data_IF_608347557580
#
_entry.id   IF_608347557580
#
_cell.length_a   1.000
_cell.length_b   1.000
_cell.length_c   1.000
_cell.angle_alpha   90.00
_cell.angle_beta   90.00
_cell.angle_gamma   90.00
#
_symmetry.space_group_name_H-M   'P 1'
#
loop_
_entity.id
_entity.type
_entity.pdbx_description
1 polymer ?
#
# COMPACT_ATOMS: atom_id res chain seq x y z
N UNK A 1 -3.10 26.75 1.38
CA UNK A 1 -4.35 26.42 0.80
C UNK A 1 -5.32 25.70 2.35
N UNK A 2 -4.54 25.26 3.17
CA UNK A 2 -5.24 24.69 4.37
C UNK A 2 -6.17 25.96 5.08
N UNK A 3 -5.93 26.90 5.29
CA UNK A 3 -6.82 28.06 6.16
C UNK A 3 -8.02 28.68 5.34
N UNK A 4 -8.03 28.21 4.13
CA UNK A 4 -9.35 27.80 3.15
C UNK A 4 -10.44 26.93 3.64
N UNK A 5 -9.40 25.82 3.31
CA UNK A 5 -10.11 24.96 3.67
C UNK A 5 -11.27 24.25 5.26
N UNK A 6 -10.39 25.00 6.32
CA UNK A 6 -10.93 25.64 7.52
C UNK A 6 -11.89 26.25 7.85
N UNK A 7 -12.31 27.36 6.69
CA UNK A 7 -13.00 28.42 6.83
C UNK A 7 -14.30 27.45 6.82
N UNK A 8 -13.81 27.17 5.00
CA UNK A 8 -15.13 26.33 4.74
C UNK A 8 -15.84 25.54 5.54
N UNK A 9 -14.81 24.86 6.02
CA UNK A 9 -15.58 23.82 7.29
C UNK A 9 -16.88 24.08 8.20
N UNK A 10 -15.71 25.33 8.53
CA UNK A 10 -16.46 26.23 9.76
C UNK A 10 -17.78 26.82 9.35
N UNK A 11 -17.86 27.79 8.04
CA UNK A 11 -19.31 27.87 7.32
C UNK A 11 -19.97 26.93 7.21
N UNK A 12 -19.72 25.55 6.47
CA UNK A 12 -20.80 24.66 6.48
C UNK A 12 -21.14 23.98 7.70
N UNK A 13 -19.78 23.92 8.91
CA UNK A 13 -20.52 23.31 9.78
C UNK A 13 -21.38 24.23 10.45
N UNK A 14 -21.15 25.28 10.47
CA UNK A 14 -22.49 26.91 11.31
C UNK A 14 -23.57 26.50 10.68
N UNK A 15 -23.59 26.54 8.96
CA UNK A 15 -24.80 26.28 8.51
C UNK A 15 -25.40 25.03 8.51
N UNK A 16 -25.04 23.67 8.96
CA UNK A 16 -25.50 22.77 9.32
C UNK A 16 -26.33 22.80 10.30
N UNK A 17 -25.36 23.28 11.55
CA UNK A 17 -25.74 23.52 12.55
C UNK A 17 -27.14 24.39 12.87
N UNK A 18 -27.15 25.54 12.16
CA UNK A 18 -28.25 26.20 12.03
C UNK A 18 -29.51 25.72 11.18
N UNK A 19 -29.36 24.63 10.40
CA UNK A 19 -30.36 23.98 9.93
C UNK A 19 -31.03 22.96 10.79
N UNK A 20 -30.08 22.17 11.22
CA UNK A 20 -30.33 21.15 12.83
C UNK A 20 -31.50 21.59 13.61
N UNK A 21 -30.86 22.95 14.26
CA UNK A 21 -31.70 23.58 15.24
C UNK A 21 -32.83 23.90 14.84
N UNK A 22 -33.30 24.83 13.66
CA UNK A 22 -34.13 24.82 12.94
C UNK A 22 -35.44 23.88 13.00
N UNK A 23 -34.70 22.19 12.21
CA UNK A 23 -35.63 21.26 12.68
C UNK A 23 -35.98 20.64 13.46
N UNK A 24 -35.23 21.07 14.40
CA UNK A 24 -35.53 20.27 16.00
C UNK A 24 -36.48 20.90 16.61
N UNK A 25 -36.22 22.74 16.12
CA UNK A 25 -37.32 23.38 17.20
C UNK A 25 -38.59 23.60 16.11
N UNK A 26 -38.57 22.98 15.09
CA UNK A 26 -40.12 22.50 13.90
C UNK A 26 -40.17 21.35 14.69
N UNK A 27 -39.34 20.29 14.88
CA UNK A 27 -39.97 19.07 15.65
C UNK A 27 -41.13 19.57 16.63
N UNK A 28 -40.15 20.22 17.82
CA UNK A 28 -41.04 20.79 18.67
C UNK A 28 -42.14 21.31 18.92
N UNK A 29 -42.33 22.21 17.87
CA UNK A 29 -43.63 22.94 17.73
C UNK A 29 -44.69 22.12 16.47
N UNK A 30 -44.30 20.77 16.28
CA UNK A 30 -45.13 19.64 15.97
C UNK A 30 -45.86 18.91 17.21
N UNK A 31 -44.62 18.15 17.79
CA UNK A 31 -45.37 17.48 19.18
C UNK A 31 -43.42 17.20 20.22
N UNK A 32 -43.68 16.95 21.58
CA UNK A 32 -42.22 16.66 21.67
C UNK A 32 -41.57 15.52 21.38
N UNK A 33 -42.47 14.46 21.24
CA UNK A 33 -42.06 12.83 20.22
C UNK A 33 -41.20 13.33 19.31
N UNK A 34 -42.00 14.07 18.37
CA UNK A 34 -40.81 14.83 17.28
C UNK A 34 -40.01 15.59 17.15
N UNK A 35 -39.87 16.42 18.11
CA UNK A 35 -38.27 17.05 18.90
C UNK A 35 -37.22 15.94 19.21
N UNK A 36 -37.87 15.28 20.45
CA UNK A 36 -37.01 13.85 20.76
C UNK A 36 -36.80 12.91 19.59
N UNK A 37 -37.01 12.72 19.07
CA UNK A 37 -36.86 11.92 17.75
C UNK A 37 -35.75 12.53 17.28
N UNK A 38 -35.69 13.89 16.87
CA UNK A 38 -34.73 14.85 15.74
C UNK A 38 -33.87 14.48 16.77
N UNK A 39 -34.01 14.98 17.80
CA UNK A 39 -32.83 15.10 18.92
C UNK A 39 -32.03 14.25 19.07
N UNK A 40 -32.23 13.08 19.44
CA UNK A 40 -32.14 11.77 20.18
C UNK A 40 -31.60 10.61 19.42
N UNK A 41 -32.28 10.01 17.57
CA UNK A 41 -32.32 9.84 16.52
C UNK A 41 -31.55 10.19 15.67
N UNK A 42 -31.48 11.09 15.54
CA UNK A 42 -30.34 12.00 14.65
C UNK A 42 -29.62 11.12 13.86
N UNK A 43 -29.12 10.34 15.06
CA UNK A 43 -28.03 9.27 13.97
C UNK A 43 -28.63 8.72 12.97
N UNK A 44 -30.44 8.39 13.60
CA UNK A 44 -31.37 7.12 12.73
C UNK A 44 -31.45 8.26 11.26
N UNK A 45 -31.00 8.08 10.07
CA UNK A 45 -31.67 8.86 9.19
C UNK A 45 -32.99 8.77 8.63
N UNK A 46 -33.96 7.77 9.52
CA UNK A 46 -35.76 7.62 9.59
C UNK A 46 -36.38 8.17 9.57
N UNK A 47 -36.13 8.64 11.23
CA UNK A 47 -37.24 10.12 11.85
C UNK A 47 -37.04 11.23 11.03
N UNK A 48 -36.18 11.31 10.44
CA UNK A 48 -35.51 12.73 9.99
C UNK A 48 -36.74 12.58 8.30
N UNK A 49 -36.30 11.32 7.83
CA UNK A 49 -37.14 11.05 6.19
C UNK A 49 -39.00 11.11 6.80
N UNK A 50 -39.08 10.85 7.73
CA UNK A 50 -40.51 10.18 8.02
C UNK A 50 -40.64 12.05 8.06
N UNK A 51 -40.26 12.58 9.19
CA UNK A 51 -40.59 13.83 9.26
C UNK A 51 -40.25 14.88 8.31
N UNK A 52 -39.55 15.04 7.43
CA UNK A 52 -39.55 15.32 6.29
C UNK A 52 -40.42 15.24 5.47
N UNK A 53 -40.98 13.87 4.85
CA UNK A 53 -42.15 13.44 4.22
C UNK A 53 -43.59 14.25 4.93
N UNK A 54 -43.60 14.08 6.26
CA UNK A 54 -44.97 14.48 6.84
C UNK A 54 -44.89 15.91 6.73
N UNK A 55 -44.21 17.16 6.94
CA UNK A 55 -43.73 18.23 7.47
C UNK A 55 -42.84 19.01 6.22
N UNK A 56 -42.99 18.22 5.14
CA UNK A 56 -42.33 18.96 3.87
C UNK A 56 -42.45 20.51 3.46
N UNK A 57 -43.46 21.04 3.51
CA UNK A 57 -43.97 22.45 3.02
C UNK A 57 -42.91 23.68 4.22
N UNK A 58 -43.05 23.39 5.81
CA UNK A 58 -42.75 23.81 6.83
C UNK A 58 -40.73 23.57 6.84
N UNK A 59 -40.75 22.19 6.67
CA UNK A 59 -39.33 21.39 7.21
C UNK A 59 -38.42 21.81 5.93
N UNK A 60 -38.48 22.32 4.46
CA UNK A 60 -37.82 22.75 3.79
C UNK A 60 -36.39 23.31 3.68
N UNK A 61 -36.63 24.76 4.56
CA UNK A 61 -35.88 25.67 4.84
C UNK A 61 -34.58 25.49 5.99
N UNK A 62 -35.33 24.55 6.97
CA UNK A 62 -33.98 23.93 7.87
C UNK A 62 -33.11 23.09 6.82
N UNK A 63 -34.06 22.18 6.59
CA UNK A 63 -33.37 20.63 5.53
C UNK A 63 -32.56 21.49 4.34
N UNK A 64 -32.87 22.46 4.01
CA UNK A 64 -31.91 23.04 2.94
C UNK A 64 -30.51 23.73 3.13
N UNK A 65 -31.10 24.47 4.22
CA UNK A 65 -29.84 24.68 5.29
C UNK A 65 -28.62 23.88 5.61
N UNK A 66 -29.35 22.69 5.85
CA UNK A 66 -28.56 21.40 6.49
C UNK A 66 -27.86 21.00 5.81
N UNK A 67 -28.48 20.78 4.36
CA UNK A 67 -27.79 20.23 2.91
C UNK A 67 -26.72 20.69 2.61
N UNK A 68 -27.10 22.08 2.31
CA UNK A 68 -26.61 23.14 2.02
C UNK A 68 -24.70 22.88 2.92
N UNK A 69 -25.16 23.09 4.10
CA UNK A 69 -24.12 22.92 5.48
C UNK A 69 -23.32 21.96 5.26
N UNK A 70 -23.40 20.90 4.79
CA UNK A 70 -23.41 19.16 4.79
C UNK A 70 -22.60 19.29 3.69
N UNK A 71 -22.62 20.10 2.46
CA UNK A 71 -21.92 19.76 1.01
C UNK A 71 -20.59 20.75 1.68
N UNK A 72 -20.72 21.96 1.89
CA UNK A 72 -19.61 23.28 2.25
C UNK A 72 -18.72 22.29 3.16
N UNK A 73 -19.39 21.17 4.58
CA UNK A 73 -18.45 21.12 5.05
C UNK A 73 -17.37 20.08 4.58
N UNK A 74 -18.44 19.01 4.11
CA UNK A 74 -18.00 18.08 2.97
C UNK A 74 -16.53 17.85 2.11
N UNK A 75 -17.00 19.60 1.72
CA UNK A 75 -15.79 19.91 0.73
C UNK A 75 -14.95 20.53 1.14
N UNK A 76 -14.81 20.92 2.32
CA UNK A 76 -14.01 21.26 3.35
C UNK A 76 -12.89 20.16 3.78
N UNK A 77 -13.55 19.31 3.91
CA UNK A 77 -13.14 18.31 4.76
C UNK A 77 -12.27 17.14 3.90
N UNK A 78 -12.93 16.93 2.40
CA UNK A 78 -11.82 16.69 1.67
C UNK A 78 -10.87 17.31 1.53
N UNK A 79 -11.08 18.53 1.25
CA UNK A 79 -9.80 19.40 0.97
C UNK A 79 -8.61 19.59 2.05
N UNK A 80 -9.07 19.36 3.51
CA UNK A 80 -7.91 18.70 4.51
C UNK A 80 -7.41 17.69 4.22
N UNK A 81 -8.36 16.59 4.06
CA UNK A 81 -7.96 15.18 4.47
C UNK A 81 -6.67 14.79 3.05
N UNK A 82 -7.33 15.15 1.67
CA UNK A 82 -6.76 15.22 0.78
C UNK A 82 -5.31 16.01 0.38
N UNK A 83 -5.30 16.73 1.22
CA UNK A 83 -4.24 17.46 1.83
C UNK A 83 -2.92 16.99 2.24
N UNK A 84 -3.86 16.00 3.58
CA UNK A 84 -2.49 15.35 4.56
C UNK A 84 -2.62 14.27 3.96
N UNK A 85 -3.35 13.64 3.03
CA UNK A 85 -2.74 12.28 1.85
C UNK A 85 -1.57 12.62 0.73
N UNK A 86 -1.84 13.70 -0.07
CA UNK A 86 -0.90 13.93 -0.63
C UNK A 86 0.59 14.19 0.42
N UNK A 87 0.30 14.77 1.24
CA UNK A 87 1.63 15.13 2.40
C UNK A 87 2.34 13.85 2.54
N UNK A 88 1.51 13.16 2.84
CA UNK A 88 2.07 11.62 3.38
C UNK A 88 2.72 11.38 2.24
N UNK A 89 2.11 10.85 0.52
CA UNK A 89 2.85 10.13 -0.46
C UNK A 89 3.92 10.89 -0.63
N UNK A 90 4.17 12.45 -0.76
CA UNK A 90 5.16 12.99 -0.98
C UNK A 90 6.47 12.98 -0.13
N UNK A 91 6.46 12.48 1.42
CA UNK A 91 7.38 12.38 2.41
C UNK A 91 8.16 10.62 1.51
N UNK A 92 7.43 9.90 1.37
CA UNK A 92 7.51 8.79 0.75
C UNK A 92 8.26 8.84 -0.70
N UNK A 93 8.18 9.85 -1.63
CA UNK A 93 9.41 9.82 -3.02
C UNK A 93 10.32 10.50 -2.06
N UNK A 94 10.49 10.97 -1.40
CA UNK A 94 11.93 11.82 -1.00
C UNK A 94 12.27 10.84 0.10
N UNK A 95 12.71 9.61 -0.11
CA UNK A 95 13.37 8.41 0.17
C UNK A 95 13.92 7.73 -0.77
N UNK A 96 14.00 8.77 -1.76
CA UNK A 96 15.06 8.16 -2.97
C UNK A 96 16.64 8.51 -1.84
N UNK A 97 17.08 7.06 -1.69
CA UNK A 97 18.32 7.17 -2.28
C UNK A 97 19.27 7.85 -2.02
N UNK A 98 19.95 8.32 -0.85
CA UNK A 98 20.86 8.72 -0.36
C UNK A 98 21.78 7.74 -0.80
N UNK A 99 22.59 7.32 -2.08
CA UNK A 99 23.36 6.21 -2.00
C UNK A 99 24.10 6.34 -1.24
N UNK A 100 23.69 5.01 0.19
CA UNK A 100 24.61 5.04 0.75
C UNK A 100 26.07 4.51 0.30
N UNK A 101 27.28 5.67 0.67
CA UNK A 101 28.41 5.91 0.50
C UNK A 101 28.67 4.52 0.92
N UNK A 102 28.83 3.78 0.46
CA UNK A 102 29.53 2.32 0.90
C UNK A 102 31.17 2.92 1.15
N UNK A 103 31.50 2.80 2.19
CA UNK A 103 32.85 3.13 2.50
C UNK A 103 33.56 2.37 1.86
N UNK A 104 34.28 2.61 0.37
CA UNK A 104 35.43 2.17 -0.07
C UNK A 104 36.06 1.80 0.74
N UNK A 105 36.19 0.16 0.92
CA UNK A 105 37.62 0.26 2.36
C UNK A 105 38.50 -0.02 1.63
N UNK A 106 39.22 0.38 1.66
CA UNK A 106 40.64 0.86 1.11
C UNK A 106 41.38 -0.81 1.39
N UNK A 107 41.41 -0.99 0.43
CA UNK A 107 41.85 -2.37 0.65
C UNK A 107 43.31 -2.79 1.27
N UNK A 108 42.78 -3.14 2.09
CA UNK A 108 44.14 -3.11 3.48
C UNK A 108 45.19 -4.47 2.41
N UNK A 109 46.44 -3.79 1.98
CA UNK A 109 47.41 -4.38 1.63
C UNK A 109 47.87 -5.03 2.39
N UNK A 110 47.96 -6.51 2.06
CA UNK A 110 47.91 -8.03 2.69
C UNK A 110 49.60 -7.57 2.97
N UNK A 111 50.23 -7.90 4.46
CA UNK A 111 51.56 -7.84 4.90
C UNK A 111 52.62 -9.02 4.00
N UNK A 112 53.43 -8.53 3.06
CA UNK A 112 54.21 -9.28 2.61
C UNK A 112 55.00 -10.70 3.30
N UNK A 113 54.20 -11.83 2.77
CA UNK A 113 54.80 -12.99 3.47
C UNK A 113 56.52 -12.93 3.10
N UNK A 114 57.23 -12.84 3.69
CA UNK A 114 58.66 -13.32 4.29
C UNK A 114 58.81 -14.72 3.49
N UNK A 115 59.06 -14.93 2.34
CA UNK A 115 59.23 -16.63 1.39
C UNK A 115 60.94 -17.35 1.95
N UNK A 116 60.92 -17.97 2.37
CA UNK A 116 62.26 -18.35 2.81
C UNK A 116 63.22 -19.36 1.58
N UNK A 117 63.89 -19.29 1.68
CA UNK A 117 65.15 -19.30 0.63
C UNK A 117 64.48 -21.33 -0.07
N UNK A 118 64.85 -21.38 -0.89
CA UNK A 118 64.59 -22.79 -1.66
C UNK A 118 65.60 -23.45 -1.67
N UNK A 119 64.68 -25.26 -0.94
CA UNK A 119 65.70 -26.54 -0.95
C UNK A 119 65.93 -26.91 -1.95
N UNK A 120 67.56 -26.94 -3.13
CA UNK A 120 67.75 -27.45 -3.88
C UNK A 120 66.98 -28.57 -3.60
N UNK A 121 66.66 -29.71 -4.42
CA UNK A 121 66.38 -31.03 -4.56
C UNK A 121 66.60 -31.46 -6.42
N UNK A 122 67.27 -31.90 -6.95
CA UNK A 122 67.46 -32.63 -8.29
C UNK A 122 66.82 -33.94 -8.05
N UNK A 123 65.80 -33.74 -9.36
CA UNK A 123 64.99 -35.30 -9.75
C UNK A 123 64.18 -34.70 -10.33
N UNK A 124 64.94 -34.55 -11.85
CA UNK A 124 64.06 -34.62 -13.26
C UNK A 124 63.03 -36.18 -13.54
N UNK A 125 62.23 -36.03 -14.35
CA UNK A 125 61.73 -34.53 -15.43
C UNK A 125 60.25 -34.94 -15.83
N UNK A 126 59.71 -33.12 -16.54
CA UNK A 126 58.76 -33.94 -17.71
C UNK A 126 57.48 -34.16 -17.12
N UNK A 127 56.58 -33.16 -17.15
CA UNK A 127 54.79 -33.58 -17.70
C UNK A 127 54.88 -32.08 -18.29
N UNK A 128 54.47 -31.50 -19.37
CA UNK A 128 54.15 -30.48 -20.67
C UNK A 128 53.24 -29.54 -20.11
N UNK A 129 53.19 -28.42 -20.00
CA UNK A 129 53.17 -27.05 -20.83
C UNK A 129 51.66 -27.20 -21.09
N UNK A 130 51.48 -26.11 -19.79
CA UNK A 130 49.88 -25.47 -21.10
C UNK A 130 49.84 -24.17 -20.87
N UNK A 131 50.15 -23.05 -20.85
CA UNK A 131 50.26 -21.75 -20.77
C UNK A 131 49.05 -21.29 -21.59
N UNK A 132 48.02 -20.94 -21.52
CA UNK A 132 47.29 -19.87 -22.60
C UNK A 132 46.15 -18.91 -21.75
N UNK A 133 46.81 -17.72 -22.08
CA UNK A 133 45.51 -16.54 -22.22
C UNK A 133 44.36 -16.52 -21.71
N UNK A 134 44.97 -14.96 -20.78
CA UNK A 134 44.22 -13.96 -20.18
C UNK A 134 43.50 -14.11 -21.63
N UNK A 135 41.97 -13.86 -21.58
CA UNK A 135 40.81 -13.52 -22.49
C UNK A 135 39.90 -12.25 -22.05
N UNK A 136 40.74 -10.99 -22.20
CA UNK A 136 39.78 -9.63 -22.04
C UNK A 136 38.00 -9.96 -23.02
N UNK A 137 37.69 -10.42 -21.99
CA UNK A 137 35.83 -10.34 -22.53
C UNK A 137 35.61 -9.16 -22.58
N UNK A 138 35.22 -8.15 -23.79
CA UNK A 138 34.66 -7.16 -23.46
C UNK A 138 33.44 -6.87 -23.22
N UNK A 139 32.85 -6.02 -22.26
CA UNK A 139 31.67 -6.02 -21.19
C UNK A 139 30.66 -5.47 -22.53
N UNK A 140 29.88 -6.23 -23.56
CA UNK A 140 28.79 -6.01 -24.39
C UNK A 140 27.75 -5.20 -22.76
N UNK A 141 27.61 -4.09 -23.50
CA UNK A 141 26.29 -3.24 -22.67
C UNK A 141 25.01 -3.55 -23.54
N UNK A 142 24.99 -4.69 -22.76
CA UNK A 142 23.68 -5.40 -23.45
C UNK A 142 22.08 -3.99 -22.90
N UNK A 143 21.80 -3.89 -24.15
CA UNK A 143 20.79 -2.66 -24.47
C UNK A 143 19.72 -3.28 -23.30
N UNK A 144 18.91 -2.07 -23.23
CA UNK A 144 17.61 -2.56 -22.14
C UNK A 144 16.67 -3.54 -23.25
N UNK A 145 16.43 -4.39 -22.89
CA UNK A 145 15.57 -5.31 -22.90
C UNK A 145 14.48 -4.50 -22.78
N UNK A 146 13.23 -4.40 -23.88
CA UNK A 146 11.62 -4.00 -23.61
C UNK A 146 11.30 -4.82 -23.00
N UNK A 147 10.81 -4.05 -21.55
CA UNK A 147 9.68 -4.35 -20.39
C UNK A 147 8.36 -4.83 -21.30
N UNK A 148 8.65 -6.40 -21.21
CA UNK A 148 7.40 -6.95 -21.70
C UNK A 148 6.54 -7.16 -20.70
N UNK A 149 5.36 -6.14 -21.15
CA UNK A 149 4.36 -5.99 -19.99
C UNK A 149 3.94 -7.56 -19.75
N UNK A 150 4.26 -7.27 -17.98
CA UNK A 150 3.76 -8.80 -17.28
C UNK A 150 1.95 -8.84 -17.45
N UNK A 151 1.61 -9.85 -17.91
CA UNK A 151 0.06 -9.90 -18.35
C UNK A 151 -0.48 -9.16 -16.80
N UNK A 152 -1.49 -8.69 -16.92
CA UNK A 152 -2.03 -8.15 -16.23
C UNK A 152 -2.86 -9.09 -14.93
N UNK A 153 -2.98 -9.33 -13.51
CA UNK A 153 -3.19 -10.41 -13.15
C UNK A 153 -4.71 -10.38 -12.83
N UNK A 154 -5.52 -12.02 -12.92
CA UNK A 154 -6.64 -11.43 -13.29
C UNK A 154 -7.50 -11.24 -11.92
N UNK A 155 -6.70 -11.04 -11.44
CA UNK A 155 -7.72 -10.81 -9.81
C UNK A 155 -7.97 -9.30 -10.07
N UNK A 156 -7.85 -7.89 -10.71
CA UNK A 156 -8.05 -6.98 -10.39
C UNK A 156 -9.61 -6.81 -10.79
N UNK A 157 -10.40 -7.92 -10.96
CA UNK A 157 -11.75 -7.71 -11.38
C UNK A 157 -12.83 -7.59 -10.17
N UNK A 158 -12.42 -6.61 -9.64
CA UNK A 158 -13.96 -6.32 -8.47
C UNK A 158 -15.24 -7.25 -8.63
N UNK A 159 -15.31 -8.57 -8.08
CA UNK A 159 -16.55 -9.27 -8.02
C UNK A 159 -16.52 -10.36 -8.90
N UNK A 160 -15.64 -11.00 -8.73
CA UNK A 160 -15.57 -12.73 -9.43
C UNK A 160 -14.86 -13.16 -7.66
N UNK A 161 -15.85 -14.01 -7.40
CA UNK A 161 -15.41 -14.77 -5.96
C UNK A 161 -13.94 -15.50 -6.69
N UNK A 162 -13.05 -15.51 -6.01
CA UNK A 162 -11.98 -15.98 -5.83
C UNK A 162 -11.68 -17.29 -4.86
N UNK A 163 -12.09 -18.55 -5.35
CA UNK A 163 -11.93 -19.57 -4.36
C UNK A 163 -10.48 -19.61 -3.89
N UNK A 164 -10.41 -20.19 -2.48
CA UNK A 164 -8.98 -20.08 -2.19
C UNK A 164 -8.57 -21.07 -1.40
N UNK A 165 -7.24 -22.23 -1.91
CA UNK A 165 -6.67 -22.98 -1.58
C UNK A 165 -5.57 -23.20 -0.55
N UNK A 166 -5.81 -23.78 0.28
CA UNK A 166 -4.47 -23.52 1.45
C UNK A 166 -3.27 -24.47 1.14
N UNK A 167 -2.95 -24.18 0.83
CA UNK A 167 -1.11 -24.70 0.07
C UNK A 167 -0.67 -24.81 1.69
N UNK A 168 -0.38 -26.51 1.89
CA UNK A 168 -0.25 -27.30 3.11
C UNK A 168 1.43 -27.50 2.53
N UNK A 169 2.53 -27.22 1.61
CA UNK A 169 3.60 -27.94 1.26
C UNK A 169 3.94 -26.91 0.72
N UNK A 170 5.13 -26.49 1.37
CA UNK A 170 5.84 -25.53 0.64
C UNK A 170 6.80 -25.80 -0.49
N UNK A 171 7.12 -27.13 -0.59
CA UNK A 171 7.46 -27.51 -1.71
C UNK A 171 6.65 -27.31 -3.43
N UNK A 172 6.06 -26.95 -3.18
CA UNK A 172 4.97 -26.57 -4.68
C UNK A 172 4.73 -25.40 -4.96
N UNK A 173 5.20 -24.64 -3.90
CA UNK A 173 4.72 -22.87 -3.75
C UNK A 173 5.31 -22.46 -4.86
N UNK A 174 7.17 -22.67 -5.80
CA UNK A 174 7.59 -22.58 -6.78
C UNK A 174 6.73 -22.72 -8.06
N UNK A 175 5.47 -23.64 -8.05
CA UNK A 175 4.85 -24.04 -8.89
C UNK A 175 3.69 -22.86 -9.45
N UNK A 176 3.11 -21.56 -8.72
CA UNK A 176 2.53 -20.67 -8.11
C UNK A 176 3.00 -19.43 -8.61
N UNK A 177 4.34 -19.27 -9.08
CA UNK A 177 5.14 -18.14 -9.10
C UNK A 177 4.27 -17.27 -10.61
N UNK A 178 3.79 -16.20 -10.21
CA UNK A 178 2.50 -15.20 -11.22
C UNK A 178 1.57 -15.31 -10.81
N UNK A 179 1.32 -16.16 -10.13
CA UNK A 179 -0.58 -16.27 -9.29
C UNK A 179 -0.70 -15.16 -8.16
N UNK A 180 -1.83 -15.18 -7.61
CA UNK A 180 -2.28 -14.16 -6.70
C UNK A 180 -2.49 -15.19 -5.07
N UNK A 181 -1.71 -14.95 -4.25
CA UNK A 181 -1.78 -15.38 -3.32
C UNK A 181 -2.39 -15.07 -1.86
N UNK A 182 -2.67 -15.33 -1.13
CA UNK A 182 -3.32 -14.83 0.42
C UNK A 182 -2.35 -14.84 1.34
N UNK A 183 -1.66 -14.38 1.67
CA UNK A 183 -0.39 -14.67 2.98
C UNK A 183 -1.43 -13.87 4.61
N UNK A 184 -1.44 -15.14 5.33
CA UNK A 184 -2.00 -14.91 6.37
C UNK A 184 -0.59 -14.58 7.59
N UNK A 185 -0.24 -13.14 7.88
CA UNK A 185 0.90 -13.59 8.82
C UNK A 185 0.67 -13.78 10.70
N UNK A 186 1.54 -14.12 11.01
CA UNK A 186 1.54 -14.69 12.57
C UNK A 186 1.16 -13.26 13.85
N UNK A 187 1.21 -12.21 12.88
CA UNK A 187 0.50 -10.77 13.78
C UNK A 187 -1.26 -10.82 13.53
N UNK A 188 -1.61 -12.26 12.72
CA UNK A 188 -3.26 -11.70 12.49
C UNK A 188 -2.99 -11.30 11.16
N UNK A 189 -2.30 -10.30 10.75
CA UNK A 189 -2.48 -9.48 9.33
C UNK A 189 -3.01 -10.18 7.99
N UNK A 190 -3.56 -9.77 7.34
CA UNK A 190 -3.58 -10.47 6.04
C UNK A 190 -3.62 -9.71 4.61
N UNK A 191 -2.28 -10.08 4.06
CA UNK A 191 -1.83 -9.66 2.50
C UNK A 191 -2.09 -10.70 1.27
N UNK A 192 -2.78 -9.74 0.23
CA UNK A 192 -3.03 -10.16 -1.27
C UNK A 192 -2.12 -9.98 -1.94
N UNK A 193 -0.94 -10.84 -2.38
CA UNK A 193 0.01 -10.15 -3.32
C UNK A 193 0.04 -11.58 -4.46
N UNK A 194 0.69 -10.75 -5.63
CA UNK A 194 1.25 -11.98 -6.59
C UNK A 194 2.71 -12.56 -6.23
N UNK A 195 2.68 -13.93 -6.06
CA UNK A 195 3.46 -14.40 -6.07
C UNK A 195 5.21 -14.57 -7.30
N UNK A 196 5.85 -13.33 -6.97
CA UNK A 196 6.80 -13.50 -8.01
C UNK A 196 8.16 -14.04 -8.01
N UNK A 197 8.69 -14.95 -6.79
CA UNK A 197 9.53 -15.59 -6.53
C UNK A 197 9.81 -16.63 -5.26
N UNK A 198 10.15 -17.76 -5.39
CA UNK A 198 10.47 -18.24 -3.70
C UNK A 198 11.81 -18.87 -3.61
N UNK A 199 12.55 -18.13 -2.71
CA UNK A 199 13.50 -17.90 -1.96
C UNK A 199 13.42 -19.36 -0.87
N UNK A 200 14.70 -19.89 -0.38
CA UNK A 200 15.12 -20.97 1.12
C UNK A 200 14.11 -20.08 2.55
N UNK A 201 14.45 -19.01 2.60
CA UNK A 201 14.10 -18.08 3.75
C UNK A 201 12.79 -16.59 3.63
N UNK A 202 12.53 -16.57 2.63
CA UNK A 202 11.54 -15.35 1.88
C UNK A 202 10.81 -16.15 0.70
N UNK A 203 9.62 -15.11 0.84
CA UNK A 203 9.00 -15.09 -0.86
C UNK A 203 9.11 -13.69 -1.38
N UNK A 204 9.04 -13.74 -2.80
CA UNK A 204 9.44 -12.12 -3.05
C UNK A 204 7.70 -12.07 -3.66
N UNK A 205 7.44 -11.07 -3.47
CA UNK A 205 5.83 -10.85 -3.57
C UNK A 205 5.56 -9.14 -4.02
N UNK A 206 4.88 -9.38 -5.46
CA UNK A 206 4.31 -7.81 -5.90
C UNK A 206 3.04 -7.54 -4.96
N UNK A 207 2.82 -6.59 -4.45
CA UNK A 207 1.78 -5.59 -4.55
C UNK A 207 1.19 -4.30 -5.14
N UNK A 208 0.32 -4.36 -5.77
CA UNK A 208 -0.47 -2.91 -6.85
C UNK A 208 -0.58 -2.02 -5.69
N UNK A 209 -0.35 -1.17 -5.36
CA UNK A 209 -0.76 0.27 -5.10
C UNK A 209 -0.74 1.63 -5.74
N UNK A 210 -1.84 2.34 -5.82
CA UNK A 210 -2.08 3.15 -6.08
C UNK A 210 -1.70 3.32 -7.52
N UNK A 211 -2.00 2.53 -8.61
CA UNK A 211 -1.56 2.51 -10.11
C UNK A 211 -0.07 2.04 -10.12
N UNK A 212 0.71 1.93 -9.46
CA UNK A 212 2.32 0.93 -9.50
C UNK A 212 2.49 -0.27 -8.89
N UNK A 213 3.35 -0.81 -9.17
CA UNK A 213 3.92 -1.90 -8.07
C UNK A 213 4.86 -1.94 -7.52
N UNK A 214 4.49 -3.03 -6.47
CA UNK A 214 5.53 -2.41 -5.01
C UNK A 214 6.46 -3.93 -4.92
N UNK A 215 7.06 -4.39 -5.17
CA UNK A 215 8.09 -5.49 -5.00
C UNK A 215 9.08 -5.66 -3.83
N UNK A 216 8.54 -6.85 -2.83
CA UNK A 216 9.15 -6.96 -1.67
C UNK A 216 9.57 -8.23 -0.97
N UNK A 217 10.07 -8.80 -0.60
CA UNK A 217 10.22 -9.89 0.24
C UNK A 217 9.32 -10.16 1.40
N UNK A 218 8.98 -11.02 2.00
CA UNK A 218 8.22 -11.59 2.91
C UNK A 218 8.86 -12.89 3.50
N UNK A 219 9.30 -12.56 4.64
CA UNK A 219 10.19 -13.97 5.57
C UNK A 219 9.28 -15.01 6.01
N UNK A 220 9.45 -16.10 5.44
CA UNK A 220 8.77 -17.16 5.75
C UNK A 220 8.62 -17.35 7.32
N UNK A 221 9.37 -17.18 8.18
CA UNK A 221 9.48 -16.60 9.89
C UNK A 221 7.95 -16.02 10.28
N UNK A 222 7.20 -14.91 9.29
CA UNK A 222 6.25 -14.27 9.85
C UNK A 222 5.05 -14.83 9.01
N UNK A 223 5.30 -15.56 8.08
CA UNK A 223 3.69 -15.80 7.73
C UNK A 223 3.36 -17.42 8.29
N UNK A 224 1.75 -17.08 8.65
CA UNK A 224 1.21 -18.69 9.38
C UNK A 224 0.47 -19.57 8.02
N UNK A 225 -0.20 -18.82 7.40
CA UNK A 225 -0.71 -19.88 6.44
C UNK A 225 -0.80 -19.36 5.26
N UNK A 226 -0.50 -20.21 4.46
CA UNK A 226 -0.60 -19.39 2.63
C UNK A 226 -1.96 -19.94 1.53
N UNK A 227 -2.47 -19.23 0.86
CA UNK A 227 -3.78 -19.92 0.28
C UNK A 227 -3.14 -19.16 -1.01
N UNK A 228 -3.56 -20.11 -1.76
CA UNK A 228 -3.46 -20.12 -3.39
C UNK A 228 -4.78 -19.51 -4.60
N UNK A 229 -5.03 -18.25 -5.10
CA UNK A 229 -6.32 -18.14 -5.15
C UNK A 229 -6.33 -19.32 -7.07
N UNK A 230 -7.63 -19.73 -7.50
CA UNK A 230 -8.32 -20.78 -8.42
C UNK A 230 -9.03 -20.79 -8.89
#
# INVERSE_FOLDING_TARGET
MTTGAYLLLSIGAILSLGGWVMLTVLGFKKSIGWGLAILFLSWLIIPLVIFLTKYWAEAKTGFLLLVVGTVVSGIGWFAVVGSVATSAMAEFETFELTPTEVPVEEPIAAPAEDEPPPTVIEGEPATAVAEEAATDLPLEVSSPTPVVALPTPAGAVLGERVEWEQLIDPAHLSAHVGELIELRMRDGSLLRVTLDGVEPDALRVTQRVGGGALSYPVRRSQIAEIHVAR
#
